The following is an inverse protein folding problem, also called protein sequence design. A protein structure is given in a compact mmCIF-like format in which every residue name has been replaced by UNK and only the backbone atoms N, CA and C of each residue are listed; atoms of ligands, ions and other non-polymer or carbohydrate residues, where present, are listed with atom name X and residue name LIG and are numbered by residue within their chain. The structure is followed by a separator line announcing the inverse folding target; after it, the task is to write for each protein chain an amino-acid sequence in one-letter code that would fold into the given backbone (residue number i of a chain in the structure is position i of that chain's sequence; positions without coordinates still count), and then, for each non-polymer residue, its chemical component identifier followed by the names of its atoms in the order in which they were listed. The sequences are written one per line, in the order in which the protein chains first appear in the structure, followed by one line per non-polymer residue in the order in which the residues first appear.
data_IF_693783321145
#
_entry.id   IF_693783321145
#
_cell.length_a   1.000
_cell.length_b   1.000
_cell.length_c   1.000
_cell.angle_alpha   90.00
_cell.angle_beta   90.00
_cell.angle_gamma   90.00
#
_symmetry.space_group_name_H-M   'P 1'
#
loop_
_entity.id
_entity.type
_entity.pdbx_description
1 polymer ?
#
# COMPACT_ATOMS: atom_id res chain seq x y z
N UNK A 1 -29.62 39.97 1.84
CA UNK A 1 -28.81 39.33 0.47
C UNK A 1 -29.82 37.91 0.65
N UNK A 2 -30.43 37.19 0.09
CA UNK A 2 -30.74 35.74 0.45
C UNK A 2 -29.87 34.95 1.37
N UNK A 3 -29.73 33.73 1.76
CA UNK A 3 -29.67 32.89 2.32
C UNK A 3 -29.01 31.84 1.17
N UNK A 4 -29.85 31.80 0.34
CA UNK A 4 -30.07 30.83 -0.82
C UNK A 4 -28.54 31.04 -1.67
N UNK A 5 -28.24 32.42 -1.63
CA UNK A 5 -26.82 32.61 -2.31
C UNK A 5 -26.01 32.26 -2.05
N UNK A 6 -25.57 32.40 -0.79
CA UNK A 6 -24.43 31.76 -0.11
C UNK A 6 -23.91 29.96 0.09
N UNK A 7 -24.93 29.43 -0.55
CA UNK A 7 -24.97 28.38 -0.37
C UNK A 7 -24.48 27.86 -1.42
N UNK A 8 -24.60 28.37 -3.13
CA UNK A 8 -24.14 28.09 -3.97
C UNK A 8 -22.91 28.46 -4.24
N UNK A 9 -22.59 29.33 -3.36
CA UNK A 9 -20.81 29.37 -4.01
C UNK A 9 -19.42 28.59 -3.07
N UNK A 10 -20.46 28.32 -2.24
CA UNK A 10 -19.74 27.51 -1.26
C UNK A 10 -19.92 25.69 -1.64
N UNK A 11 -20.43 25.43 -2.88
CA UNK A 11 -20.72 24.40 -3.04
C UNK A 11 -19.47 24.46 -4.34
N UNK A 12 -19.03 25.68 -5.35
CA UNK A 12 -18.54 26.17 -6.21
C UNK A 12 -17.03 25.64 -6.52
N UNK A 13 -16.86 25.77 -5.04
CA UNK A 13 -15.26 25.52 -4.43
C UNK A 13 -14.90 24.16 -3.93
N UNK A 14 -16.11 23.44 -3.99
CA UNK A 14 -15.75 22.01 -3.48
C UNK A 14 -15.01 21.02 -3.72
N UNK A 15 -14.81 21.13 -5.80
CA UNK A 15 -13.58 20.02 -6.00
C UNK A 15 -12.12 20.95 -5.78
N UNK A 16 -11.92 21.78 -5.45
CA UNK A 16 -10.39 22.42 -5.66
C UNK A 16 -10.18 22.29 -3.95
N UNK A 17 -11.17 21.38 -2.77
CA UNK A 17 -10.18 21.15 -1.63
C UNK A 17 -9.91 19.20 -1.96
N UNK A 18 -10.71 18.60 -2.58
CA UNK A 18 -10.14 16.92 -2.35
C UNK A 18 -8.39 17.40 -3.23
N UNK A 19 -7.71 17.28 -2.22
CA UNK A 19 -6.29 16.37 -2.73
C UNK A 19 -6.70 15.18 -2.88
N UNK A 20 -7.09 14.74 -4.30
CA UNK A 20 -6.90 13.21 -4.75
C UNK A 20 -6.13 12.48 -4.47
N UNK A 21 -5.11 12.94 -3.07
CA UNK A 21 -3.82 11.76 -2.42
C UNK A 21 -4.14 10.61 -2.08
N UNK A 22 -4.38 9.55 -3.03
CA UNK A 22 -4.90 8.51 -2.50
C UNK A 22 -3.44 7.43 -2.10
N UNK A 23 -3.33 6.87 -0.86
CA UNK A 23 -2.51 5.90 -0.69
C UNK A 23 -2.03 4.99 -1.51
N UNK A 24 -0.96 5.78 -1.85
CA UNK A 24 -0.26 4.97 -3.28
C UNK A 24 0.78 4.02 -2.39
N UNK A 25 0.29 2.62 -3.38
CA UNK A 25 1.42 1.74 -2.62
C UNK A 25 1.54 0.56 -3.96
N UNK A 26 2.71 -0.46 -3.88
CA UNK A 26 3.07 -1.20 -4.68
C UNK A 26 2.94 -2.66 -4.70
N UNK A 27 2.54 -3.36 -5.31
CA UNK A 27 2.46 -4.75 -5.49
C UNK A 27 3.59 -5.60 -5.49
N UNK A 28 3.71 -5.89 -4.29
CA UNK A 28 4.87 -6.92 -4.60
C UNK A 28 5.17 -8.69 -4.70
N UNK A 29 5.86 -9.13 -5.59
CA UNK A 29 6.33 -10.38 -6.02
C UNK A 29 6.72 -11.03 -4.74
N UNK A 30 6.55 -12.44 -4.53
CA UNK A 30 6.51 -13.11 -3.71
C UNK A 30 8.01 -14.02 -3.80
N UNK A 31 8.55 -13.76 -5.09
CA UNK A 31 9.73 -14.60 -5.86
C UNK A 31 10.92 -13.63 -5.92
N UNK A 32 12.27 -14.06 -5.67
CA UNK A 32 13.10 -13.48 -6.13
C UNK A 32 13.14 -13.51 -8.12
N UNK A 33 14.18 -12.49 -8.44
CA UNK A 33 14.79 -12.63 -10.12
C UNK A 33 14.76 -14.04 -10.47
N UNK A 34 15.37 -15.51 -9.73
CA UNK A 34 15.87 -16.63 -10.08
C UNK A 34 14.45 -17.44 -9.85
N UNK A 35 13.44 -16.84 -9.50
CA UNK A 35 12.29 -17.57 -9.40
C UNK A 35 12.33 -18.67 -7.72
N UNK A 36 13.22 -18.36 -6.92
CA UNK A 36 13.43 -19.09 -5.58
C UNK A 36 11.66 -18.07 -4.61
N UNK A 37 11.65 -18.39 -3.63
CA UNK A 37 10.69 -17.64 -2.46
C UNK A 37 11.57 -17.00 -2.06
N UNK A 38 10.91 -15.88 -1.67
CA UNK A 38 10.95 -14.61 -0.65
C UNK A 38 11.22 -15.00 0.70
N UNK A 39 12.39 -15.04 1.47
CA UNK A 39 13.15 -14.78 3.02
C UNK A 39 12.43 -13.61 3.45
N UNK A 40 12.53 -13.61 4.73
CA UNK A 40 11.59 -12.83 5.74
C UNK A 40 12.92 -11.40 5.37
N UNK A 41 14.54 -11.58 5.25
CA UNK A 41 15.29 -10.86 5.01
C UNK A 41 15.03 -10.20 3.69
N UNK A 42 14.68 -11.01 2.52
CA UNK A 42 14.91 -10.55 1.61
C UNK A 42 13.02 -9.07 1.25
N UNK A 43 12.37 -9.54 2.02
CA UNK A 43 11.19 -8.61 1.93
C UNK A 43 11.51 -7.58 3.28
N UNK A 44 12.36 -7.27 4.19
CA UNK A 44 12.97 -6.70 5.05
C UNK A 44 14.16 -5.44 3.98
N UNK A 45 14.62 -5.90 3.15
CA UNK A 45 15.38 -5.14 1.90
C UNK A 45 14.62 -4.49 1.08
N UNK A 46 13.87 -5.25 0.37
CA UNK A 46 12.99 -4.50 -0.30
C UNK A 46 12.16 -3.68 0.51
N UNK A 47 11.58 -3.67 1.53
CA UNK A 47 11.13 -2.55 2.25
C UNK A 47 11.77 -1.12 2.99
N UNK A 48 13.21 -1.73 2.54
CA UNK A 48 14.27 -0.67 3.06
C UNK A 48 14.38 -0.06 1.83
N UNK A 49 14.43 -0.31 0.55
CA UNK A 49 13.84 0.39 -1.04
C UNK A 49 12.99 0.99 -0.99
N UNK A 50 11.89 0.83 -0.77
CA UNK A 50 10.21 1.21 -0.85
C UNK A 50 10.26 1.77 -0.14
N UNK A 51 11.18 2.24 1.43
CA UNK A 51 10.58 3.72 2.17
C UNK A 51 11.03 4.59 1.87
N UNK A 52 11.47 4.81 0.79
CA UNK A 52 11.43 6.23 0.16
C UNK A 52 10.28 6.87 -0.44
N UNK A 53 9.74 5.66 -0.79
CA UNK A 53 7.97 6.26 -1.95
C UNK A 53 6.84 5.89 -1.15
N UNK A 54 6.51 4.61 -0.46
CA UNK A 54 5.77 4.08 0.31
C UNK A 54 5.95 3.17 1.80
N UNK A 55 5.21 3.21 2.64
CA UNK A 55 5.16 2.06 3.29
C UNK A 55 4.01 1.23 3.44
N UNK A 56 3.23 1.49 2.14
CA UNK A 56 2.17 0.35 1.75
C UNK A 56 2.44 -0.22 0.49
N UNK A 57 2.61 -1.99 1.10
CA UNK A 57 2.24 -2.96 -0.09
C UNK A 57 1.27 -4.20 -0.08
N UNK A 58 1.20 -4.39 -1.41
CA UNK A 58 0.33 -5.87 -1.66
C UNK A 58 1.15 -6.76 -2.17
N UNK A 59 -0.08 -7.91 -1.29
CA UNK A 59 0.83 -9.35 -2.32
C UNK A 59 -0.75 -10.17 -2.87
N UNK A 60 -0.54 -10.84 -3.66
CA UNK A 60 -1.49 -11.52 -4.80
C UNK A 60 -2.25 -12.89 -3.72
N UNK A 61 -1.02 -13.34 -3.68
CA UNK A 61 -1.91 -15.08 -2.61
C UNK A 61 -0.69 -14.64 -1.22
N UNK A 62 -1.69 -15.10 -0.18
CA UNK A 62 -0.98 -15.09 0.89
C UNK A 62 -0.24 -16.93 0.85
N UNK A 63 -0.66 -17.41 0.63
CA UNK A 63 -0.67 -19.32 0.63
C UNK A 63 0.79 -19.13 -0.36
N UNK A 64 1.11 -18.53 -1.32
CA UNK A 64 2.24 -18.65 -2.57
C UNK A 64 3.61 -18.69 -1.77
N UNK A 65 4.16 -19.49 -1.85
CA UNK A 65 6.01 -19.39 -1.29
C UNK A 65 5.56 -19.35 0.27
N UNK A 66 4.82 -19.83 0.85
CA UNK A 66 4.15 -19.65 2.26
C UNK A 66 4.52 -18.20 2.55
N UNK A 67 4.71 -17.17 2.04
CA UNK A 67 4.78 -15.58 2.49
C UNK A 67 4.18 -15.09 3.26
N UNK A 68 3.23 -15.38 3.48
CA UNK A 68 2.88 -14.85 4.90
C UNK A 68 3.58 -14.70 5.69
N UNK A 69 4.21 -15.98 6.22
CA UNK A 69 4.64 -16.03 7.36
C UNK A 69 6.24 -15.67 7.22
N UNK A 70 6.64 -15.20 5.91
CA UNK A 70 7.84 -14.57 5.77
C UNK A 70 7.53 -13.01 6.19
N UNK A 71 6.50 -12.33 5.14
CA UNK A 71 6.70 -10.98 5.12
C UNK A 71 5.67 -10.04 6.05
N UNK A 72 4.60 -10.89 6.90
CA UNK A 72 3.98 -10.07 8.22
C UNK A 72 5.41 -9.42 9.20
N UNK A 73 6.08 -10.69 9.28
CA UNK A 73 7.35 -10.35 10.43
C UNK A 73 8.30 -9.03 10.14
N UNK A 74 8.44 -9.18 9.10
CA UNK A 74 9.48 -8.24 7.85
C UNK A 74 8.86 -6.84 8.13
N UNK A 75 7.35 -7.18 7.56
CA UNK A 75 6.28 -5.60 8.00
C UNK A 75 6.24 -5.01 9.04
N UNK A 76 6.03 -5.49 10.21
CA UNK A 76 5.79 -5.51 11.27
C UNK A 76 7.29 -4.97 12.12
N UNK A 77 8.46 -5.63 11.50
CA UNK A 77 9.95 -4.97 12.19
C UNK A 77 9.90 -3.31 11.36
N UNK A 78 9.62 -3.24 9.90
CA UNK A 78 9.90 -2.08 9.45
C UNK A 78 9.01 -1.09 9.24
N UNK A 79 7.84 -1.18 9.72
CA UNK A 79 6.89 -0.27 9.98
C UNK A 79 5.86 -0.45 9.08
N UNK A 80 5.86 -1.20 8.23
CA UNK A 80 5.03 -1.14 7.02
C UNK A 80 3.45 -1.90 6.97
N UNK A 81 2.61 -1.31 6.40
CA UNK A 81 0.89 -1.79 5.86
C UNK A 81 1.17 -2.88 4.83
N UNK A 82 0.46 -3.76 5.43
CA UNK A 82 0.03 -4.83 4.22
C UNK A 82 -1.23 -5.19 4.22
N UNK A 83 -1.77 -5.33 2.28
CA UNK A 83 -2.76 -5.68 2.00
C UNK A 83 -2.12 -7.06 1.31
N UNK A 84 -2.55 -8.29 2.15
CA UNK A 84 -2.76 -9.52 1.53
C UNK A 84 -3.77 -10.45 0.93
N UNK A 85 -3.36 -10.61 -0.16
CA UNK A 85 -4.21 -10.73 -1.16
C UNK A 85 -4.50 -12.40 -1.04
N UNK A 86 -5.66 -13.02 -0.67
CA UNK A 86 -5.74 -14.26 -0.97
C UNK A 86 -6.22 -14.61 -2.32
N UNK A 87 -5.62 -15.69 -2.70
CA UNK A 87 -5.34 -16.60 -4.09
C UNK A 87 -5.68 -17.85 -4.17
N UNK A 88 -6.94 -19.04 -4.22
CA UNK A 88 -7.32 -20.04 -4.11
C UNK A 88 -6.64 -20.44 -5.23
#
# INVERSE_FOLDING_TARGET
MRPSTLLSLALAGGPAIVSAVGTFGFALGVKNADGTCKSQKDFEDDFDVLSAHTRLVRTYAASDCNNALAIIPAAKNKGFKLVLGIWY
#
